data_IF_478488527996
#
_entry.id   IF_478488527996
#
_cell.length_a   1.000
_cell.length_b   1.000
_cell.length_c   1.000
_cell.angle_alpha   90.00
_cell.angle_beta   90.00
_cell.angle_gamma   90.00
#
_symmetry.space_group_name_H-M   'P 1'
#
loop_
_entity.id
_entity.type
_entity.pdbx_description
1 polymer ?
#
# COMPACT_ATOMS: atom_id res chain seq x y z
N UNK A 1 60.52 63.45 -1.82
CA UNK A 1 59.80 63.34 -1.55
C UNK A 1 58.86 62.30 -1.20
N UNK A 2 58.28 62.29 -0.40
CA UNK A 2 57.50 61.12 0.00
C UNK A 2 56.20 61.13 -0.22
N UNK A 3 55.41 60.39 -0.87
CA UNK A 3 53.35 60.49 -0.95
C UNK A 3 53.43 59.32 0.12
N UNK A 4 52.27 59.83 0.77
CA UNK A 4 51.99 58.74 1.65
C UNK A 4 50.16 58.60 0.98
N UNK A 5 49.66 57.92 0.96
CA UNK A 5 48.11 57.40 0.33
C UNK A 5 47.58 56.80 1.82
N UNK A 6 46.63 57.63 2.45
CA UNK A 6 46.21 56.70 3.09
C UNK A 6 44.15 56.27 3.06
N UNK A 7 44.36 55.35 2.81
CA UNK A 7 42.55 55.00 2.13
C UNK A 7 41.27 55.37 2.82
N UNK A 8 40.94 56.18 2.54
CA UNK A 8 39.76 56.53 3.24
C UNK A 8 38.70 55.89 3.09
N UNK A 9 38.32 54.72 4.28
CA UNK A 9 37.02 53.55 4.08
C UNK A 9 35.83 54.56 4.71
N UNK A 10 34.63 54.73 3.17
CA UNK A 10 33.34 54.71 3.06
C UNK A 10 32.64 53.77 3.57
N UNK A 11 31.70 53.80 5.08
CA UNK A 11 30.73 52.75 4.79
C UNK A 11 29.42 53.22 3.92
N UNK A 12 29.29 51.62 3.30
CA UNK A 12 28.35 52.47 2.17
C UNK A 12 27.01 51.56 3.16
N UNK A 13 26.46 52.25 3.76
CA UNK A 13 25.15 52.46 4.41
C UNK A 13 24.12 51.49 3.44
N UNK A 14 23.95 50.65 3.02
CA UNK A 14 22.43 50.44 2.31
C UNK A 14 21.40 50.78 2.91
N UNK A 15 20.04 51.23 2.09
CA UNK A 15 19.25 51.68 2.47
C UNK A 15 18.15 50.60 3.07
N UNK A 16 17.68 50.54 4.91
CA UNK A 16 16.43 50.43 5.58
C UNK A 16 15.41 50.06 4.33
N UNK A 17 14.97 49.31 3.55
CA UNK A 17 13.90 49.42 3.23
C UNK A 17 13.15 48.58 4.26
N UNK A 18 12.06 49.18 5.16
CA UNK A 18 11.03 48.98 5.66
C UNK A 18 9.98 48.50 4.58
N UNK A 19 10.12 46.86 4.60
CA UNK A 19 8.77 46.35 3.54
C UNK A 19 8.00 45.97 4.41
N UNK A 20 7.05 46.68 4.40
CA UNK A 20 5.71 46.52 4.77
C UNK A 20 5.05 45.55 3.57
N UNK A 21 5.00 44.22 3.60
CA UNK A 21 4.08 43.03 2.62
C UNK A 21 2.69 43.86 2.77
N UNK A 22 1.92 43.96 1.78
CA UNK A 22 0.65 44.40 1.55
C UNK A 22 -0.26 43.43 1.34
N UNK A 23 -0.61 42.39 2.31
CA UNK A 23 -1.93 42.10 2.69
C UNK A 23 -2.72 42.14 4.07
N UNK A 24 -3.35 42.67 3.92
CA UNK A 24 -4.84 42.76 5.10
C UNK A 24 -6.06 41.39 4.32
N UNK A 25 -5.74 40.39 4.98
CA UNK A 25 -7.13 39.64 5.09
C UNK A 25 -8.32 40.09 5.65
N UNK A 26 -9.34 40.85 5.23
CA UNK A 26 -10.77 40.71 5.77
C UNK A 26 -11.22 39.98 6.57
N UNK A 27 -10.92 39.51 7.54
CA UNK A 27 -11.87 38.46 8.32
C UNK A 27 -13.42 38.17 8.10
N UNK A 28 -14.09 37.42 7.79
CA UNK A 28 -15.87 37.92 7.18
C UNK A 28 -16.52 37.53 8.87
N UNK A 29 -16.80 39.33 9.65
CA UNK A 29 -17.68 38.90 10.59
C UNK A 29 -19.06 38.12 10.55
N UNK A 30 -18.68 36.68 11.12
CA UNK A 30 -20.05 35.86 11.75
C UNK A 30 -20.54 36.58 12.56
N UNK A 31 -22.06 37.17 12.20
CA UNK A 31 -23.05 37.80 12.86
C UNK A 31 -23.81 36.63 13.14
N UNK A 32 -23.67 36.09 14.30
CA UNK A 32 -24.71 35.02 14.60
C UNK A 32 -26.08 36.15 14.84
N UNK A 33 -27.26 35.87 14.03
CA UNK A 33 -28.84 35.75 14.34
C UNK A 33 -29.21 34.79 14.71
N UNK A 34 -30.46 34.95 15.22
CA UNK A 34 -31.15 33.20 15.62
C UNK A 34 -32.06 33.21 14.81
N UNK A 35 -32.13 31.91 15.21
CA UNK A 35 -33.20 31.21 14.31
C UNK A 35 -34.81 31.55 14.43
N UNK A 36 -35.29 31.91 13.47
CA UNK A 36 -36.89 31.92 13.69
C UNK A 36 -37.90 30.91 12.41
N UNK A 37 -37.92 29.89 12.39
CA UNK A 37 -38.97 29.09 11.50
C UNK A 37 -39.85 30.04 10.58
N UNK A 38 -40.04 29.26 9.03
CA UNK A 38 -41.27 28.99 8.53
C UNK A 38 -40.33 28.67 7.12
N UNK A 39 -41.29 27.53 6.46
CA UNK A 39 -40.85 27.12 4.80
C UNK A 39 -41.38 27.57 3.95
N UNK A 40 -40.96 28.24 2.78
CA UNK A 40 -41.53 28.34 1.91
C UNK A 40 -42.06 27.12 0.59
N UNK A 41 -43.02 27.38 0.28
CA UNK A 41 -43.79 26.45 -0.91
C UNK A 41 -43.23 26.42 -2.08
N UNK A 42 -42.77 24.93 -2.96
CA UNK A 42 -42.18 24.74 -4.09
C UNK A 42 -43.60 25.19 -5.09
N UNK A 43 -42.64 26.20 -5.86
CA UNK A 43 -43.65 26.46 -7.51
C UNK A 43 -42.73 25.91 -8.50
N UNK A 44 -43.62 25.64 -9.36
CA UNK A 44 -42.90 25.37 -10.34
C UNK A 44 -42.87 26.81 -11.23
N UNK A 45 -41.67 26.53 -12.02
CA UNK A 45 -42.51 26.49 -13.46
C UNK A 45 -41.66 25.59 -14.56
N UNK A 46 -42.55 25.55 -15.50
CA UNK A 46 -42.49 24.76 -16.78
C UNK A 46 -41.61 25.31 -17.62
N UNK A 47 -40.29 25.08 -18.22
CA UNK A 47 -40.06 25.50 -19.85
C UNK A 47 -39.34 24.04 -20.56
N UNK A 48 -40.34 23.52 -21.46
CA UNK A 48 -39.22 22.12 -22.73
C UNK A 48 -38.84 23.42 -23.93
N UNK A 49 -37.83 22.47 -24.34
CA UNK A 49 -36.85 23.57 -25.45
C UNK A 49 -36.93 23.57 -26.88
N UNK A 50 -36.58 23.59 -27.98
CA UNK A 50 -36.28 23.25 -29.10
C UNK A 50 -34.62 23.03 -29.41
N UNK A 51 -34.72 22.03 -29.98
CA UNK A 51 -33.04 21.82 -30.32
C UNK A 51 -32.83 20.47 -30.75
N UNK A 52 -33.25 19.83 -31.89
CA UNK A 52 -33.20 18.44 -32.43
C UNK A 52 -32.31 18.55 -33.30
N UNK A 53 -31.33 17.35 -34.07
CA UNK A 53 -30.57 16.82 -34.44
C UNK A 53 -30.40 15.17 -33.95
N UNK A 54 -29.46 14.25 -35.12
CA UNK A 54 -30.70 13.12 -35.51
C UNK A 54 -30.10 12.11 -34.89
N UNK A 55 -31.42 11.00 -35.40
CA UNK A 55 -31.22 9.53 -34.72
C UNK A 55 -30.34 9.05 -35.17
N UNK A 56 -29.45 8.51 -34.79
CA UNK A 56 -28.44 7.27 -35.45
C UNK A 56 -29.02 5.56 -34.50
N UNK A 57 -29.59 5.10 -35.40
CA UNK A 57 -30.32 3.69 -35.10
C UNK A 57 -29.39 2.76 -35.19
N UNK A 58 -28.96 2.38 -33.67
CA UNK A 58 -28.36 1.25 -33.67
C UNK A 58 -29.22 0.08 -32.55
N UNK A 59 -29.90 -0.33 -33.80
CA UNK A 59 -30.58 -1.53 -32.76
C UNK A 59 -29.99 -2.68 -32.66
N UNK A 60 -29.47 -2.35 -31.23
CA UNK A 60 -28.52 -4.15 -30.54
C UNK A 60 -29.83 -5.23 -29.71
N UNK A 61 -29.84 -6.45 -30.48
CA UNK A 61 -31.15 -7.26 -29.82
C UNK A 61 -30.23 -7.74 -28.30
N UNK A 62 -31.31 -6.87 -27.66
CA UNK A 62 -30.84 -7.45 -25.64
C UNK A 62 -31.46 -9.20 -26.06
N UNK A 63 -30.78 -9.91 -25.45
CA UNK A 63 -30.60 -11.68 -25.27
C UNK A 63 -31.12 -11.06 -24.15
N UNK A 64 -32.47 -11.25 -23.30
CA UNK A 64 -32.62 -11.54 -22.22
C UNK A 64 -32.49 -12.73 -21.73
N UNK A 65 -32.43 -13.46 -20.28
CA UNK A 65 -32.86 -15.09 -20.43
C UNK A 65 -33.69 -15.57 -20.32
N UNK A 66 -34.10 -16.59 -20.70
CA UNK A 66 -35.50 -17.40 -19.92
C UNK A 66 -35.96 -16.82 -19.23
N UNK A 67 -37.42 -17.04 -18.86
CA UNK A 67 -37.87 -17.07 -17.73
C UNK A 67 -38.59 -18.45 -17.49
N UNK A 68 -38.02 -18.74 -16.30
CA UNK A 68 -38.31 -20.60 -15.95
C UNK A 68 -39.68 -20.58 -15.20
N UNK A 69 -41.32 -21.24 -15.88
CA UNK A 69 -41.84 -20.70 -15.24
C UNK A 69 -42.01 -22.19 -14.41
N UNK A 70 -42.92 -21.96 -12.83
CA UNK A 70 -42.93 -23.24 -11.63
C UNK A 70 -43.61 -24.18 -12.37
N UNK A 71 -43.25 -25.22 -12.75
CA UNK A 71 -43.95 -27.06 -12.65
C UNK A 71 -44.76 -27.12 -11.80
N UNK A 72 -45.51 -27.10 -11.49
CA UNK A 72 -47.02 -27.73 -10.84
C UNK A 72 -46.38 -29.27 -10.15
N UNK A 73 -46.64 -28.90 -8.76
CA UNK A 73 -46.14 -30.61 -8.23
C UNK A 73 -47.43 -31.43 -9.41
N UNK A 74 -47.34 -32.58 -9.32
CA UNK A 74 -47.84 -33.39 -9.61
C UNK A 74 -47.51 -34.93 -8.39
N UNK A 75 -48.45 -35.38 -7.21
CA UNK A 75 -48.74 -36.10 -6.84
C UNK A 75 -48.89 -37.35 -7.03
N UNK A 76 -47.73 -37.83 -7.63
CA UNK A 76 -47.60 -39.18 -7.90
C UNK A 76 -47.15 -40.37 -6.62
N UNK A 77 -48.65 -41.18 -6.72
CA UNK A 77 -48.77 -42.24 -5.91
C UNK A 77 -48.05 -43.44 -6.10
N UNK A 78 -46.99 -44.12 -4.93
CA UNK A 78 -46.45 -45.01 -4.84
C UNK A 78 -46.94 -46.39 -5.28
N UNK A 79 -47.51 -47.07 -6.52
CA UNK A 79 -47.60 -48.25 -6.80
C UNK A 79 -46.84 -49.29 -6.82
N UNK A 80 -46.73 -49.98 -5.11
CA UNK A 80 -45.80 -50.84 -5.04
C UNK A 80 -46.48 -52.28 -5.62
N UNK A 81 -46.10 -52.36 -6.99
CA UNK A 81 -46.36 -53.52 -7.64
C UNK A 81 -45.17 -54.61 -7.38
N UNK A 82 -45.51 -55.51 -7.10
CA UNK A 82 -44.86 -56.86 -6.41
C UNK A 82 -44.04 -57.27 -7.37
N UNK A 83 -42.99 -56.97 -8.28
CA UNK A 83 -42.06 -58.07 -8.97
C UNK A 83 -41.62 -59.07 -8.22
N UNK A 84 -41.83 -60.13 -8.02
CA UNK A 84 -41.29 -61.44 -7.23
C UNK A 84 -39.67 -61.99 -8.14
N UNK A 85 -39.35 -60.76 -7.92
CA UNK A 85 -37.25 -61.65 -8.69
C UNK A 85 -37.14 -62.95 -8.40
N UNK A 86 -37.62 -63.33 -9.44
CA UNK A 86 -36.93 -64.82 -9.97
C UNK A 86 -35.40 -64.76 -9.72
N UNK A 87 -34.79 -65.74 -8.77
CA UNK A 87 -33.82 -65.73 -8.43
C UNK A 87 -33.19 -66.78 -9.79
N UNK A 88 -32.42 -65.73 -10.88
CA UNK A 88 -31.56 -66.07 -11.79
C UNK A 88 -30.46 -66.66 -10.91
N UNK A 89 -29.78 -67.79 -11.53
CA UNK A 89 -28.73 -68.65 -11.22
C UNK A 89 -27.39 -67.32 -11.37
N UNK A 90 -26.63 -67.10 -10.28
CA UNK A 90 -25.63 -66.02 -10.65
C UNK A 90 -24.56 -66.69 -11.52
N UNK A 91 -24.34 -65.99 -12.46
CA UNK A 91 -23.26 -66.10 -13.52
C UNK A 91 -22.02 -65.87 -13.27
N UNK A 92 -21.09 -66.53 -12.45
CA UNK A 92 -19.42 -65.90 -12.54
C UNK A 92 -19.56 -65.09 -13.36
N UNK A 93 -20.11 -64.43 -13.99
CA UNK A 93 -19.71 -63.02 -14.76
C UNK A 93 -19.06 -62.27 -14.45
N UNK A 94 -17.59 -61.80 -14.80
CA UNK A 94 -15.98 -61.40 -13.93
C UNK A 94 -17.60 -59.54 -13.81
N UNK A 95 -16.68 -59.02 -12.84
CA UNK A 95 -17.62 -57.79 -12.14
C UNK A 95 -17.32 -56.85 -13.17
N UNK A 96 -18.10 -55.70 -13.70
CA UNK A 96 -17.39 -54.98 -14.66
C UNK A 96 -16.25 -54.17 -14.42
N UNK A 97 -15.36 -54.31 -14.61
CA UNK A 97 -14.22 -53.76 -14.00
C UNK A 97 -14.62 -52.13 -14.94
N UNK A 98 -13.83 -51.29 -14.19
CA UNK A 98 -13.74 -49.71 -14.65
C UNK A 98 -13.23 -49.46 -15.93
N UNK A 99 -13.37 -49.12 -17.15
CA UNK A 99 -12.45 -49.11 -18.48
C UNK A 99 -10.99 -48.32 -18.28
N UNK A 100 -10.01 -49.12 -18.39
CA UNK A 100 -8.88 -47.93 -18.21
C UNK A 100 -8.96 -46.98 -19.25
N UNK A 101 -9.63 -46.67 -20.19
CA UNK A 101 -10.00 -45.21 -20.65
C UNK A 101 -10.05 -44.48 -20.16
N UNK A 102 -11.39 -44.78 -18.91
CA UNK A 102 -11.65 -44.23 -18.07
C UNK A 102 -10.84 -42.95 -16.61
N UNK A 103 -10.17 -43.66 -16.42
CA UNK A 103 -8.46 -43.86 -15.80
C UNK A 103 -7.99 -42.50 -16.69
N UNK A 104 -7.66 -42.76 -18.23
CA UNK A 104 -6.84 -42.03 -18.48
C UNK A 104 -7.45 -40.82 -19.02
N UNK A 105 -8.66 -41.17 -19.49
CA UNK A 105 -9.55 -39.71 -19.04
C UNK A 105 -9.53 -38.65 -18.00
N UNK A 106 -9.52 -39.18 -16.70
CA UNK A 106 -8.96 -38.55 -15.32
C UNK A 106 -8.03 -38.30 -15.50
N UNK A 107 -7.32 -39.11 -15.95
CA UNK A 107 -5.47 -38.23 -15.52
C UNK A 107 -5.59 -37.05 -16.85
N UNK A 108 -6.01 -37.25 -17.68
CA UNK A 108 -5.68 -36.40 -19.01
C UNK A 108 -6.31 -34.96 -18.15
N UNK A 109 -7.72 -35.31 -18.45
CA UNK A 109 -8.90 -34.19 -17.42
C UNK A 109 -8.03 -33.14 -16.69
N UNK A 110 -7.68 -33.78 -15.77
CA UNK A 110 -7.08 -33.26 -14.25
C UNK A 110 -5.24 -32.85 -14.14
N UNK A 111 -4.69 -32.91 -15.39
CA UNK A 111 -3.40 -33.46 -16.11
C UNK A 111 -2.54 -34.26 -14.79
N UNK A 112 -3.21 -35.48 -14.35
CA UNK A 112 -2.48 -36.28 -12.89
C UNK A 112 -1.26 -36.47 -12.93
N UNK A 113 -0.38 -36.37 -12.03
CA UNK A 113 1.31 -36.90 -12.72
C UNK A 113 0.96 -38.34 -11.93
N UNK A 114 2.35 -39.06 -12.40
CA UNK A 114 2.72 -40.61 -12.67
C UNK A 114 2.03 -41.30 -11.28
N UNK A 115 2.69 -40.59 -10.34
CA UNK A 115 2.37 -41.30 -8.94
C UNK A 115 0.62 -40.96 -8.86
N UNK A 116 0.53 -40.28 -9.52
CA UNK A 116 -1.43 -39.93 -8.75
C UNK A 116 -2.44 -40.86 -9.56
N UNK A 117 -1.47 -41.09 -10.76
CA UNK A 117 -2.29 -42.12 -11.37
C UNK A 117 -2.07 -43.43 -11.15
N UNK A 118 -0.97 -43.66 -10.41
CA UNK A 118 -0.44 -45.04 -9.25
C UNK A 118 -1.22 -45.28 -8.39
N UNK A 119 -1.97 -44.11 -7.76
CA UNK A 119 -2.81 -43.66 -6.50
C UNK A 119 -4.31 -44.38 -7.12
N UNK A 120 -4.78 -43.92 -8.16
CA UNK A 120 -5.94 -44.43 -8.91
C UNK A 120 -6.07 -45.25 -9.43
N UNK A 121 -4.95 -45.95 -9.93
CA UNK A 121 -5.20 -47.14 -10.09
C UNK A 121 -5.11 -48.35 -9.13
N UNK A 122 -4.46 -48.15 -7.88
CA UNK A 122 -4.27 -49.24 -6.75
C UNK A 122 -5.65 -48.80 -6.00
N UNK A 123 -6.66 -47.52 -6.08
CA UNK A 123 -8.28 -47.75 -5.67
C UNK A 123 -8.85 -48.58 -6.35
N UNK A 124 -8.70 -48.87 -7.84
CA UNK A 124 -9.64 -49.70 -8.44
C UNK A 124 -9.19 -51.21 -8.31
N UNK A 125 -8.07 -51.38 -8.02
CA UNK A 125 -7.60 -52.92 -8.15
C UNK A 125 -8.16 -53.13 -6.54
N UNK A 126 -8.00 -52.28 -5.44
CA UNK A 126 -8.03 -52.59 -4.15
C UNK A 126 -9.86 -52.93 -4.22
N UNK A 127 -10.59 -51.82 -4.02
CA UNK A 127 -12.20 -52.26 -4.94
C UNK A 127 -12.66 -53.46 -5.34
N UNK A 128 -11.68 -53.90 -6.59
CA UNK A 128 -11.94 -55.06 -7.05
C UNK A 128 -11.53 -56.31 -6.00
N UNK A 129 -10.90 -56.04 -5.16
CA UNK A 129 -10.97 -57.26 -4.37
C UNK A 129 -11.90 -57.37 -3.12
N UNK A 130 -12.67 -56.79 -2.65
CA UNK A 130 -13.35 -56.83 -1.33
C UNK A 130 -14.18 -57.57 -1.53
N UNK A 131 -14.61 -58.21 -0.34
CA UNK A 131 -15.81 -58.89 -0.27
C UNK A 131 -17.66 -58.54 -0.80
N UNK A 132 -17.52 -56.86 -0.89
CA UNK A 132 -18.69 -56.38 -1.50
C UNK A 132 -17.74 -55.54 -2.21
N UNK A 133 -17.94 -55.74 -3.74
CA UNK A 133 -17.23 -54.99 -4.92
C UNK A 133 -18.04 -53.39 -4.83
N UNK A 134 -17.59 -52.41 -5.02
CA UNK A 134 -17.90 -51.00 -4.88
C UNK A 134 -18.96 -51.44 -6.41
N UNK A 135 -20.33 -50.29 -6.00
CA UNK A 135 -21.17 -50.44 -7.46
C UNK A 135 -19.92 -49.64 -8.32
N UNK A 136 -20.03 -50.01 -9.74
CA UNK A 136 -18.97 -49.01 -10.85
C UNK A 136 -19.10 -47.44 -10.74
N UNK A 137 -20.55 -47.46 -10.70
CA UNK A 137 -21.28 -45.53 -10.36
C UNK A 137 -20.10 -45.26 -8.96
N UNK A 138 -20.51 -45.94 -7.95
CA UNK A 138 -19.67 -45.60 -6.14
C UNK A 138 -18.42 -45.36 -6.79
N UNK A 139 -17.77 -46.66 -7.51
CA UNK A 139 -16.19 -46.04 -7.90
C UNK A 139 -15.95 -44.76 -8.87
N UNK A 140 -16.40 -44.88 -9.67
CA UNK A 140 -16.24 -43.65 -10.55
C UNK A 140 -16.64 -42.47 -9.83
N UNK A 141 -17.44 -42.34 -8.75
CA UNK A 141 -17.72 -41.50 -8.07
C UNK A 141 -16.88 -40.64 -7.18
N UNK A 142 -15.67 -41.73 -6.35
CA UNK A 142 -14.29 -41.63 -5.41
C UNK A 142 -13.49 -41.51 -6.37
N UNK A 143 -13.35 -41.85 -7.45
CA UNK A 143 -12.20 -41.86 -8.32
C UNK A 143 -12.25 -40.47 -8.93
N UNK A 144 -13.47 -39.72 -9.24
CA UNK A 144 -12.97 -38.57 -9.32
C UNK A 144 -13.38 -37.18 -8.19
N UNK A 145 -13.68 -37.56 -7.46
CA UNK A 145 -13.60 -36.68 -6.14
C UNK A 145 -12.37 -37.18 -5.54
N UNK A 146 -11.54 -38.48 -5.71
CA UNK A 146 -10.30 -38.20 -5.28
C UNK A 146 -9.31 -37.48 -5.83
N UNK A 147 -9.32 -36.94 -7.51
CA UNK A 147 -8.46 -36.70 -8.75
C UNK A 147 -9.18 -35.22 -8.89
N UNK A 148 -10.27 -34.50 -8.37
CA UNK A 148 -10.37 -33.31 -7.68
C UNK A 148 -9.64 -32.68 -6.95
N UNK A 149 -9.87 -33.24 -5.08
CA UNK A 149 -9.34 -33.31 -4.29
C UNK A 149 -7.83 -33.11 -4.63
N UNK A 150 -7.37 -33.94 -4.78
CA UNK A 150 -6.25 -34.10 -4.82
C UNK A 150 -5.62 -32.86 -5.86
N UNK A 151 -6.15 -32.33 -7.19
CA UNK A 151 -5.85 -31.22 -8.17
C UNK A 151 -6.43 -29.56 -6.68
N UNK A 152 -6.82 -29.88 -6.46
CA UNK A 152 -7.15 -28.96 -5.52
C UNK A 152 -6.34 -28.48 -4.01
N UNK A 153 -6.13 -29.60 -3.12
CA UNK A 153 -5.66 -29.32 -1.85
C UNK A 153 -4.14 -29.45 -2.37
N UNK A 154 -3.63 -30.12 -2.95
CA UNK A 154 -1.95 -29.71 -3.64
C UNK A 154 -1.64 -28.59 -4.20
N UNK A 155 -2.96 -28.22 -4.95
CA UNK A 155 -3.07 -27.05 -5.47
C UNK A 155 -2.75 -25.68 -4.02
N UNK A 156 -3.46 -25.55 -3.49
CA UNK A 156 -3.98 -24.99 -2.26
C UNK A 156 -2.32 -24.93 -0.85
N UNK A 157 -1.85 -26.58 -1.17
CA UNK A 157 -0.83 -26.23 -0.05
C UNK A 157 0.58 -26.00 -0.92
N UNK A 158 0.29 -26.09 -2.35
CA UNK A 158 1.29 -25.08 -3.40
C UNK A 158 1.18 -23.72 -3.51
N UNK A 159 -0.05 -23.41 -3.47
CA UNK A 159 -0.62 -21.91 -2.94
C UNK A 159 0.30 -21.14 -1.90
N UNK A 160 0.14 -22.00 -0.72
CA UNK A 160 0.24 -21.83 0.58
C UNK A 160 2.21 -21.43 0.73
N UNK A 161 2.36 -22.82 0.01
CA UNK A 161 4.51 -22.45 0.19
C UNK A 161 4.76 -21.70 -0.64
N UNK A 162 4.17 -21.13 -1.80
CA UNK A 162 4.86 -20.04 -2.53
C UNK A 162 5.37 -19.02 -1.80
N UNK A 163 6.84 -18.26 -1.66
CA UNK A 163 7.75 -17.46 -1.16
C UNK A 163 8.60 -16.82 -2.17
N UNK A 164 8.14 -15.40 -2.21
CA UNK A 164 9.28 -14.70 -3.01
C UNK A 164 10.63 -15.66 -2.85
N UNK A 165 11.78 -15.63 -3.66
CA UNK A 165 13.00 -15.53 -2.76
C UNK A 165 13.51 -14.49 -2.24
N UNK A 166 14.58 -14.15 -1.71
CA UNK A 166 15.61 -13.32 -0.96
C UNK A 166 15.69 -11.80 -2.27
N UNK A 167 16.26 -12.40 -3.07
CA UNK A 167 16.20 -11.43 -3.89
C UNK A 167 15.06 -10.54 -4.54
N UNK A 168 14.18 -11.67 -5.18
CA UNK A 168 12.61 -10.81 -5.39
C UNK A 168 12.33 -9.92 -4.37
N UNK A 169 12.32 -10.78 -2.98
CA UNK A 169 12.16 -9.55 -2.27
C UNK A 169 12.77 -8.39 -1.82
N UNK A 170 14.41 -8.27 -1.87
CA UNK A 170 15.19 -7.22 -2.24
C UNK A 170 14.70 -6.17 -3.22
N UNK A 171 14.28 -7.29 -4.64
CA UNK A 171 13.71 -6.09 -5.77
C UNK A 171 12.89 -5.54 -5.40
N UNK A 172 11.80 -6.05 -5.14
CA UNK A 172 10.03 -5.49 -4.93
C UNK A 172 10.53 -4.18 -3.70
N UNK A 173 10.95 -4.46 -2.30
CA UNK A 173 11.48 -3.12 -1.38
C UNK A 173 11.98 -2.29 -2.55
N UNK A 174 12.94 -2.63 -2.89
CA UNK A 174 14.05 -1.39 -3.77
C UNK A 174 13.11 -0.42 -4.47
N UNK A 175 11.92 -1.05 -5.85
CA UNK A 175 11.26 -0.58 -6.44
C UNK A 175 9.93 -0.13 -5.79
N UNK A 176 9.33 -0.48 -4.90
CA UNK A 176 9.00 0.36 -3.93
C UNK A 176 9.26 1.55 -3.21
N UNK A 177 10.35 1.77 -2.78
CA UNK A 177 11.22 2.76 -1.90
C UNK A 177 11.18 4.05 -3.26
N UNK A 178 11.31 3.53 -3.97
CA UNK A 178 12.28 4.40 -5.53
C UNK A 178 10.81 5.04 -6.23
N UNK A 179 9.56 3.96 -5.88
CA UNK A 179 8.69 5.02 -6.48
C UNK A 179 7.76 5.68 -5.65
N UNK A 180 7.60 5.16 -4.04
CA UNK A 180 7.22 5.70 -3.21
C UNK A 180 8.16 7.64 -2.95
N UNK A 181 9.35 7.64 -3.59
CA UNK A 181 10.41 8.55 -3.56
C UNK A 181 10.56 9.38 -4.70
N UNK A 182 9.64 9.27 -5.59
CA UNK A 182 9.79 9.67 -7.06
C UNK A 182 9.19 11.22 -6.82
N UNK A 183 10.39 11.76 -7.73
CA UNK A 183 9.57 13.35 -7.69
C UNK A 183 8.49 13.65 -8.15
N UNK A 184 8.44 12.58 -8.79
CA UNK A 184 6.76 12.88 -9.52
C UNK A 184 5.24 12.18 -9.27
N UNK A 185 5.81 11.62 -8.22
CA UNK A 185 5.09 10.98 -7.26
C UNK A 185 3.88 11.92 -6.84
N UNK A 186 2.32 11.67 -6.97
CA UNK A 186 1.96 12.88 -5.64
C UNK A 186 0.43 11.90 -5.25
N UNK A 187 0.62 10.87 -5.76
CA UNK A 187 -0.12 9.37 -5.35
C UNK A 187 0.56 8.33 -5.23
N UNK A 188 0.13 8.72 -3.69
CA UNK A 188 0.97 7.64 -2.95
C UNK A 188 0.54 6.03 -2.51
N UNK A 189 -1.04 6.57 -1.93
CA UNK A 189 -1.89 4.65 -2.05
C UNK A 189 -1.52 4.23 -3.49
N UNK A 190 -1.31 4.42 -4.32
CA UNK A 190 -1.10 3.81 -5.69
C UNK A 190 0.25 3.02 -5.49
N UNK A 191 0.99 3.08 -4.65
CA UNK A 191 2.56 2.74 -4.80
C UNK A 191 2.84 1.03 -5.03
N UNK A 192 1.44 0.27 -4.06
CA UNK A 192 1.95 -1.15 -3.58
C UNK A 192 1.68 -1.68 -5.49
N UNK A 193 0.77 -0.72 -6.33
CA UNK A 193 0.26 -1.21 -7.63
C UNK A 193 1.02 -0.99 -8.40
N UNK A 194 1.26 0.67 -8.51
CA UNK A 194 2.39 0.82 -9.39
C UNK A 194 4.01 -0.26 -9.49
N UNK A 195 4.32 -0.34 -8.31
CA UNK A 195 5.54 -1.48 -7.72
C UNK A 195 5.03 -2.73 -8.94
N UNK A 196 4.11 -3.11 -8.62
CA UNK A 196 3.72 -4.53 -9.33
C UNK A 196 3.59 -4.36 -10.96
N UNK A 197 3.02 -3.44 -11.32
CA UNK A 197 3.05 -2.69 -12.89
C UNK A 197 4.88 -2.54 -12.95
N UNK A 198 4.99 -2.17 -12.07
CA UNK A 198 6.88 -1.73 -12.48
C UNK A 198 7.82 -3.34 -12.74
N UNK A 199 7.81 -4.23 -11.96
CA UNK A 199 8.03 -5.83 -11.95
C UNK A 199 7.50 -6.22 -13.29
N UNK A 200 6.19 -6.53 -14.04
CA UNK A 200 5.12 -7.11 -14.68
C UNK A 200 6.16 -6.61 -16.11
N UNK A 201 6.33 -4.91 -15.87
CA UNK A 201 6.84 -4.08 -17.19
C UNK A 201 8.26 -4.54 -17.77
N UNK A 202 8.94 -5.40 -16.41
CA UNK A 202 10.91 -5.76 -16.76
C UNK A 202 10.97 -7.29 -16.25
N UNK A 203 10.35 -8.17 -16.29
CA UNK A 203 10.55 -9.43 -15.74
C UNK A 203 11.79 -9.86 -15.57
N UNK A 204 12.39 -9.72 -16.56
CA UNK A 204 13.97 -10.47 -16.85
C UNK A 204 14.98 -9.64 -15.41
N UNK A 205 15.03 -8.31 -15.67
CA UNK A 205 15.27 -7.31 -14.83
C UNK A 205 15.12 -7.70 -13.83
N UNK A 206 14.39 -7.77 -13.23
CA UNK A 206 14.29 -8.32 -11.88
C UNK A 206 13.83 -9.68 -11.37
N UNK A 207 13.95 -10.52 -11.97
CA UNK A 207 13.58 -11.92 -12.24
C UNK A 207 12.30 -12.38 -11.40
N UNK A 208 11.61 -12.00 -11.94
CA UNK A 208 10.11 -12.56 -12.46
C UNK A 208 9.45 -13.38 -13.13
N UNK A 209 10.26 -13.64 -14.23
CA UNK A 209 9.83 -14.47 -15.42
C UNK A 209 8.94 -15.64 -15.04
N UNK A 210 9.32 -16.80 -14.18
CA UNK A 210 8.51 -18.01 -12.87
C UNK A 210 7.38 -17.06 -12.32
N UNK A 211 6.91 -15.70 -11.75
CA UNK A 211 5.51 -16.10 -11.33
C UNK A 211 4.51 -15.47 -12.55
N UNK A 212 5.08 -14.50 -12.93
CA UNK A 212 4.31 -13.62 -14.05
C UNK A 212 3.91 -14.62 -15.23
N UNK A 213 2.13 -15.23 -15.41
CA UNK A 213 1.96 -16.38 -15.69
C UNK A 213 1.14 -17.64 -14.90
N UNK A 214 1.12 -17.52 -13.93
CA UNK A 214 1.18 -18.45 -12.84
C UNK A 214 -0.14 -17.13 -11.94
N UNK A 215 -1.30 -17.64 -11.72
CA UNK A 215 -2.32 -16.78 -10.79
C UNK A 215 -2.16 -16.40 -9.90
N UNK A 216 -1.39 -17.52 -8.81
CA UNK A 216 -1.32 -17.55 -7.53
C UNK A 216 0.26 -16.86 -7.25
N UNK A 217 0.77 -17.36 -8.14
CA UNK A 217 2.11 -16.68 -7.75
C UNK A 217 2.00 -15.13 -7.63
N UNK A 218 1.32 -14.76 -8.95
CA UNK A 218 0.68 -13.21 -9.10
C UNK A 218 0.38 -12.79 -7.97
N UNK A 219 -0.96 -13.72 -7.17
CA UNK A 219 -1.44 -12.89 -5.87
C UNK A 219 -0.43 -13.03 -4.80
N UNK A 220 0.50 -14.07 -4.56
CA UNK A 220 1.45 -13.67 -3.51
C UNK A 220 2.05 -12.33 -3.71
N UNK A 221 2.82 -12.72 -4.72
CA UNK A 221 3.57 -10.87 -5.30
C UNK A 221 2.48 -9.71 -4.91
N UNK A 222 1.62 -9.40 -5.12
CA UNK A 222 0.62 -8.31 -5.49
C UNK A 222 0.68 -8.57 -3.61
N UNK A 223 0.30 -9.34 -2.77
CA UNK A 223 0.04 -9.43 -1.37
C UNK A 223 1.70 -8.86 -0.52
N UNK A 224 2.81 -9.26 -1.33
CA UNK A 224 3.81 -8.82 -1.07
C UNK A 224 4.32 -7.30 -1.49
N UNK A 225 4.05 -6.87 -2.76
CA UNK A 225 3.83 -5.92 -2.89
C UNK A 225 3.14 -4.89 -2.19
N UNK A 226 2.13 -5.22 -1.45
CA UNK A 226 0.84 -4.11 -0.52
C UNK A 226 1.59 -4.14 0.92
N UNK A 227 2.34 -5.00 1.75
CA UNK A 227 2.59 -5.20 2.47
C UNK A 227 3.91 -4.21 2.42
N UNK A 228 4.86 -4.28 1.55
CA UNK A 228 6.00 -3.74 1.16
C UNK A 228 5.67 -1.99 1.20
N UNK A 229 4.48 -1.56 0.60
CA UNK A 229 3.79 -0.69 0.16
C UNK A 229 3.31 0.46 1.48
N UNK A 230 2.84 -1.03 1.89
CA UNK A 230 2.74 -0.38 3.78
C UNK A 230 3.65 0.38 4.65
N UNK A 231 4.74 -0.70 4.34
CA UNK A 231 5.72 -0.45 5.45
C UNK A 231 6.83 0.32 4.58
N UNK A 232 7.18 0.91 3.92
CA UNK A 232 7.74 1.70 3.43
C UNK A 232 7.48 3.15 3.57
N UNK A 233 5.80 3.23 3.58
CA UNK A 233 5.24 4.78 3.80
C UNK A 233 5.16 4.90 4.84
N UNK A 234 5.13 3.76 5.94
CA UNK A 234 4.97 4.18 7.33
C UNK A 234 6.59 4.45 8.08
N UNK A 235 7.89 4.26 6.92
CA UNK A 235 8.72 4.61 7.45
C UNK A 235 9.24 5.95 6.73
N UNK A 236 8.73 6.16 5.21
CA UNK A 236 9.22 7.54 5.02
C UNK A 236 8.20 8.61 6.22
N UNK A 237 7.05 8.31 5.93
CA UNK A 237 6.04 8.85 7.53
C UNK A 237 6.75 9.38 8.93
N UNK A 238 7.51 8.36 9.49
CA UNK A 238 7.98 8.01 10.80
C UNK A 238 9.44 9.28 10.11
N UNK A 239 9.68 9.14 9.22
CA UNK A 239 10.93 10.31 8.92
C UNK A 239 11.07 11.42 9.01
N UNK A 240 9.76 11.66 8.04
CA UNK A 240 9.15 13.10 7.97
C UNK A 240 8.48 13.31 9.18
N UNK A 241 7.70 13.24 10.37
CA UNK A 241 7.37 13.55 11.08
C UNK A 241 9.04 14.19 12.05
N UNK A 242 9.62 12.68 12.31
CA UNK A 242 10.77 12.72 12.84
C UNK A 242 11.46 14.27 12.68
N UNK A 243 11.42 14.84 11.19
CA UNK A 243 12.38 15.58 10.59
C UNK A 243 11.63 17.28 10.86
N UNK A 244 10.33 17.64 11.23
CA UNK A 244 9.79 18.73 11.29
C UNK A 244 10.00 18.62 13.39
N UNK A 245 9.49 17.46 13.48
CA UNK A 245 9.41 17.38 15.64
C UNK A 245 10.74 17.58 16.21
N UNK A 246 10.72 15.69 16.44
CA UNK A 246 11.27 15.26 17.91
C UNK A 246 13.24 15.24 17.24
N UNK A 247 12.97 15.34 15.70
CA UNK A 247 15.15 15.29 14.94
C UNK A 247 14.77 16.46 14.19
N UNK A 248 14.18 17.70 14.34
CA UNK A 248 14.12 18.52 13.57
C UNK A 248 15.24 18.96 12.83
N UNK A 249 15.73 19.31 11.14
CA UNK A 249 16.74 19.22 10.32
C UNK A 249 16.31 19.94 9.35
N UNK A 250 17.76 20.24 9.07
CA UNK A 250 17.33 20.93 7.43
C UNK A 250 17.03 20.36 6.24
N UNK A 251 16.39 21.25 5.62
CA UNK A 251 16.13 20.63 4.62
C UNK A 251 16.66 19.72 3.80
N UNK A 252 18.33 20.34 3.55
CA UNK A 252 19.68 19.60 2.91
C UNK A 252 19.62 17.99 3.87
N UNK A 253 19.88 18.33 4.75
CA UNK A 253 20.09 17.12 6.04
C UNK A 253 19.20 15.97 5.67
N UNK A 254 17.89 16.58 5.77
CA UNK A 254 16.75 15.74 5.12
C UNK A 254 16.72 15.16 3.92
N UNK A 255 17.04 16.01 3.10
CA UNK A 255 17.18 15.21 1.87
C UNK A 255 18.17 14.10 1.51
N UNK A 256 19.65 14.61 2.01
CA UNK A 256 20.65 14.03 1.78
C UNK A 256 20.42 12.05 2.45
N UNK A 257 19.39 12.28 3.87
CA UNK A 257 19.44 10.81 4.48
C UNK A 257 17.93 10.47 3.88
N UNK A 258 17.22 10.67 3.50
CA UNK A 258 16.00 10.31 3.03
C UNK A 258 16.40 9.54 1.59
N UNK A 259 17.59 10.58 0.60
CA UNK A 259 17.46 9.96 -0.37
C UNK A 259 18.70 8.81 -0.45
N UNK A 260 19.01 8.48 0.30
CA UNK A 260 20.22 7.93 0.75
C UNK A 260 19.58 6.15 1.25
N UNK A 261 18.19 6.86 2.06
CA UNK A 261 16.98 5.24 2.37
C UNK A 261 16.15 4.63 0.99
N UNK A 262 15.86 5.92 0.32
CA UNK A 262 14.35 5.23 -0.39
C UNK A 262 15.15 5.42 -2.07
N UNK A 263 16.12 6.85 -2.48
CA UNK A 263 16.37 6.74 -3.71
C UNK A 263 17.27 5.78 -4.16
N UNK A 264 17.25 4.74 -5.22
CA UNK A 264 18.16 3.88 -6.23
C UNK A 264 19.24 4.73 -5.94
N UNK A 265 20.36 4.19 -5.87
CA UNK A 265 21.70 4.84 -6.28
C UNK A 265 21.71 6.29 -5.17
N UNK A 266 20.75 5.84 -4.27
CA UNK A 266 21.24 7.49 -3.50
C UNK A 266 21.36 8.87 -4.13
N UNK A 267 21.89 9.79 -3.37
CA UNK A 267 22.01 11.64 -3.89
C UNK A 267 23.22 11.22 -4.66
N UNK A 268 23.19 11.70 -5.77
CA UNK A 268 24.60 12.16 -6.65
C UNK A 268 25.00 13.10 -5.83
N UNK A 269 26.52 13.19 -5.53
CA UNK A 269 27.29 14.54 -5.31
C UNK A 269 27.18 16.25 -5.59
N UNK A 270 26.01 16.40 -6.49
CA UNK A 270 25.72 17.89 -7.07
C UNK A 270 24.26 17.77 -5.94
N UNK A 271 24.00 16.68 -5.56
CA UNK A 271 22.62 16.81 -5.37
C UNK A 271 21.25 16.55 -6.47
N UNK A 272 20.51 16.38 -6.13
CA UNK A 272 19.15 16.41 -7.21
C UNK A 272 18.38 17.57 -7.16
N UNK A 273 18.19 19.31 -7.09
CA UNK A 273 17.40 19.83 -7.14
C UNK A 273 15.65 19.96 -7.02
N UNK A 274 15.19 18.51 -7.72
CA UNK A 274 14.18 17.84 -8.28
C UNK A 274 13.41 17.40 -6.93
N UNK A 275 14.60 16.47 -6.58
CA UNK A 275 14.50 15.41 -5.13
C UNK A 275 14.36 16.88 -3.84
N UNK A 276 15.07 17.94 -3.72
CA UNK A 276 15.25 18.53 -3.00
C UNK A 276 13.66 19.60 -2.57
N UNK A 277 12.89 19.87 -3.85
CA UNK A 277 11.66 20.37 -4.33
C UNK A 277 11.01 19.76 -3.82
N UNK A 278 10.59 18.28 -3.81
CA UNK A 278 9.97 17.83 -3.50
C UNK A 278 10.00 17.25 -2.16
N UNK A 279 11.19 17.13 -1.77
CA UNK A 279 10.85 16.70 0.26
C UNK A 279 10.41 17.94 0.92
N UNK A 280 10.83 19.47 0.26
CA UNK A 280 10.00 20.67 1.12
C UNK A 280 8.52 20.23 1.08
N UNK A 281 8.20 19.83 0.00
CA UNK A 281 6.67 19.99 -0.55
C UNK A 281 6.05 19.18 0.41
N UNK A 282 6.59 17.52 0.39
CA UNK A 282 6.06 16.80 1.84
C UNK A 282 5.85 16.94 2.87
N UNK A 283 8.05 17.79 2.92
CA UNK A 283 7.61 18.38 4.56
C UNK A 283 7.07 19.76 5.26
N UNK A 284 6.44 19.97 3.96
CA UNK A 284 4.88 21.19 4.44
C UNK A 284 3.79 20.52 4.34
N UNK A 285 3.53 19.56 3.39
CA UNK A 285 2.39 18.87 3.76
C UNK A 285 2.40 18.47 5.02
N UNK A 286 3.05 17.60 5.54
CA UNK A 286 3.41 16.94 7.14
C UNK A 286 3.32 17.79 8.01
N UNK A 287 3.53 19.58 7.71
CA UNK A 287 3.73 20.58 8.75
C UNK A 287 2.05 21.04 8.94
N UNK A 288 1.71 21.06 7.55
CA UNK A 288 0.20 21.28 7.92
C UNK A 288 -1.04 20.50 8.60
N UNK A 289 -0.14 18.87 8.22
CA UNK A 289 -1.27 18.48 9.07
C UNK A 289 -0.92 18.42 10.25
N UNK A 290 0.14 18.72 10.59
CA UNK A 290 0.45 18.31 12.14
C UNK A 290 0.00 19.33 12.50
N UNK A 291 0.06 20.72 12.67
CA UNK A 291 -0.65 21.73 12.80
C UNK A 291 -2.21 21.49 12.76
N UNK A 292 -2.88 21.32 11.98
CA UNK A 292 -3.89 20.86 11.60
C UNK A 292 -4.65 19.86 12.68
N UNK A 293 -4.02 18.63 12.98
CA UNK A 293 -4.60 17.49 13.87
C UNK A 293 -3.65 17.32 14.99
N UNK A 294 -2.75 17.89 15.60
CA UNK A 294 -1.65 17.80 16.70
C UNK A 294 -0.52 16.49 16.20
N UNK A 295 0.13 16.21 17.07
CA UNK A 295 0.79 15.32 17.61
C UNK A 295 0.80 13.95 17.52
N UNK A 296 -0.12 13.86 18.74
CA UNK A 296 -1.00 12.38 19.08
C UNK A 296 -1.60 12.23 18.08
N UNK A 297 -2.54 12.57 17.33
CA UNK A 297 -3.69 12.34 16.38
C UNK A 297 -2.37 12.10 14.56
N UNK A 298 -1.31 12.17 14.62
CA UNK A 298 -0.46 11.71 13.27
C UNK A 298 0.17 10.85 13.52
N UNK A 299 0.68 10.25 14.96
CA UNK A 299 1.24 9.24 14.84
C UNK A 299 0.38 7.92 15.00
N UNK A 300 -0.76 8.20 15.52
CA UNK A 300 -1.91 7.00 15.84
C UNK A 300 -2.66 6.55 14.20
N UNK A 301 -1.91 7.27 13.21
CA UNK A 301 -3.02 6.98 11.82
C UNK A 301 -2.61 5.84 11.00
N UNK A 302 -1.55 5.09 11.56
CA UNK A 302 -1.39 4.31 10.69
C UNK A 302 -0.51 2.85 11.45
N UNK A 303 -0.83 2.97 12.43
CA UNK A 303 -0.23 1.29 13.36
C UNK A 303 -1.62 0.41 13.44
N UNK A 304 -2.32 1.16 12.77
CA UNK A 304 -4.44 0.01 12.29
C UNK A 304 -3.92 -1.17 11.56
N UNK A 305 -3.21 -0.59 10.23
CA UNK A 305 -3.25 -1.52 9.10
C UNK A 305 -1.91 -2.80 9.18
N UNK A 306 -1.39 -3.45 10.46
CA UNK A 306 -1.05 -4.66 10.20
C UNK A 306 -1.75 -5.74 11.29
N UNK A 307 -2.59 -5.50 10.01
CA UNK A 307 -3.43 -7.07 10.06
C UNK A 307 -2.11 -8.36 9.83
N UNK A 308 -1.95 -9.03 10.93
CA UNK A 308 -1.03 -9.80 10.86
C UNK A 308 -1.91 -11.09 10.23
N UNK A 309 -1.04 -11.09 8.48
CA UNK A 309 -2.01 -12.41 7.90
C UNK A 309 -1.45 -13.33 9.18
N UNK A 310 -2.54 -14.12 9.45
CA UNK A 310 -2.25 -14.95 10.56
C UNK A 310 -2.12 -16.01 9.64
N UNK A 311 -1.30 -16.42 8.98
CA UNK A 311 -0.81 -17.94 8.89
C UNK A 311 -0.83 -19.39 9.49
N UNK A 312 -1.42 -18.77 10.62
CA UNK A 312 -1.18 -19.98 11.61
C UNK A 312 -1.83 -21.04 10.95
N UNK A 313 -1.31 -22.11 10.77
CA UNK A 313 -1.87 -23.59 10.72
C UNK A 313 -0.39 -24.21 11.83
N UNK A 314 -1.11 -25.11 12.71
CA UNK A 314 -0.70 -25.89 13.32
C UNK A 314 0.62 -25.93 14.26
N UNK A 315 0.04 -25.53 15.39
CA UNK A 315 1.00 -25.93 16.32
C UNK A 315 0.12 -25.54 17.86
N UNK A 316 -0.02 -26.62 18.55
CA UNK A 316 -0.36 -26.88 19.87
C UNK A 316 -0.17 -26.75 21.08
N UNK A 317 0.19 -25.57 20.99
CA UNK A 317 0.23 -24.68 22.18
C UNK A 317 -0.10 -23.57 22.58
N UNK A 318 -1.33 -23.08 23.57
CA UNK A 318 -1.59 -21.50 23.31
C UNK A 318 -0.40 -20.80 24.22
N UNK A 319 0.14 -19.98 23.94
CA UNK A 319 0.87 -19.21 25.00
C UNK A 319 -0.41 -17.66 24.97
N UNK A 320 -0.91 -17.35 26.98
CA UNK A 320 -2.19 -16.19 26.91
C UNK A 320 -1.52 -14.59 26.38
N UNK A 321 -1.75 -15.01 25.26
CA UNK A 321 -0.92 -13.46 24.51
C UNK A 321 -2.56 -12.26 25.18
N UNK A 322 -2.12 -11.40 26.11
CA UNK A 322 -3.16 -10.76 26.58
C UNK A 322 -3.98 -9.74 25.30
N UNK A 323 -5.14 -10.11 25.02
CA UNK A 323 -5.94 -9.54 24.47
C UNK A 323 -5.82 -7.99 24.06
N UNK A 324 -5.42 -7.25 23.52
CA UNK A 324 -5.39 -5.86 22.98
C UNK A 324 -6.67 -5.81 22.74
N UNK A 325 -7.13 -4.55 23.56
CA UNK A 325 -9.00 -4.37 23.17
C UNK A 325 -8.60 -3.61 21.97
N UNK A 326 -9.08 -4.42 20.70
CA UNK A 326 -9.71 -3.33 19.73
C UNK A 326 -10.06 -1.92 19.48
N UNK A 327 -8.90 -1.43 19.73
CA UNK A 327 -9.25 0.57 19.15
C UNK A 327 -9.72 0.45 17.72
N UNK A 328 -10.46 0.78 17.63
CA UNK A 328 -11.60 0.49 16.27
C UNK A 328 -10.76 0.94 15.20
N UNK A 329 -11.49 0.21 14.01
CA UNK A 329 -10.77 0.33 12.55
C UNK A 329 -10.67 2.57 12.49
N UNK A 330 -9.67 2.41 12.42
CA UNK A 330 -9.63 4.17 11.53
C UNK A 330 -10.56 4.22 10.51
N UNK A 331 -11.41 5.25 10.37
CA UNK A 331 -12.66 5.22 9.68
C UNK A 331 -11.80 5.83 8.09
N UNK A 332 -12.30 4.82 7.46
CA UNK A 332 -11.26 5.07 5.60
C UNK A 332 -11.60 6.39 5.58
N UNK A 333 -10.38 7.15 4.47
CA UNK A 333 -9.97 8.29 4.43
C UNK A 333 -9.63 9.05 5.51
N UNK A 334 -9.19 8.56 6.47
CA UNK A 334 -8.50 9.38 7.18
C UNK A 334 -6.88 9.19 7.72
N UNK A 335 -6.15 8.27 6.75
CA UNK A 335 -4.72 7.80 6.69
C UNK A 335 -3.62 9.02 6.55
N UNK A 336 -3.22 8.56 6.88
CA UNK A 336 -1.61 10.28 6.78
C UNK A 336 -1.61 10.29 5.33
N UNK A 337 -1.49 9.22 4.12
CA UNK A 337 -0.96 9.49 2.91
C UNK A 337 -2.25 9.72 2.25
N UNK A 338 -3.32 9.46 2.69
CA UNK A 338 -4.71 9.82 2.06
C UNK A 338 -4.47 11.50 1.90
N UNK A 339 -4.30 11.87 3.80
CA UNK A 339 -4.47 13.32 3.81
C UNK A 339 -3.46 14.11 3.16
N UNK A 340 -2.15 13.22 2.91
CA UNK A 340 -1.05 13.91 1.64
C UNK A 340 -1.51 14.22 0.52
N UNK A 341 -2.14 13.50 -0.04
CA UNK A 341 -2.49 13.17 -1.48
C UNK A 341 -4.07 14.25 -1.24
N UNK A 342 -4.44 14.67 -0.34
CA UNK A 342 -5.53 15.51 -0.55
C UNK A 342 -4.65 16.67 -0.96
N UNK A 343 -3.74 17.24 0.10
CA UNK A 343 -2.74 18.36 0.50
C UNK A 343 -2.48 18.65 -1.04
N UNK A 344 -1.77 17.80 -1.72
CA UNK A 344 -1.24 17.82 -3.13
C UNK A 344 -2.37 17.85 -4.05
N UNK A 345 -3.57 17.43 -4.25
CA UNK A 345 -4.67 17.87 -4.74
C UNK A 345 -4.90 19.27 -4.75
N UNK A 346 -5.11 19.79 -3.82
CA UNK A 346 -4.99 21.21 -3.56
C UNK A 346 -4.35 22.14 -3.80
N UNK A 347 -3.08 21.90 -4.02
CA UNK A 347 -1.69 22.47 -4.67
C UNK A 347 -1.89 22.20 -5.79
N UNK A 348 -1.73 21.55 -6.74
CA UNK A 348 -2.19 21.05 -7.95
C UNK A 348 -3.38 21.86 -8.42
N UNK A 349 -4.22 22.29 -7.76
CA UNK A 349 -5.56 22.96 -8.35
C UNK A 349 -5.53 24.31 -8.64
N UNK A 350 -4.68 24.33 -7.46
CA UNK A 350 -4.10 26.12 -7.14
C UNK A 350 -3.02 26.59 -8.30
N UNK A 351 -2.19 25.69 -8.25
CA UNK A 351 -0.93 26.14 -9.36
C UNK A 351 -0.51 25.37 -10.55
N UNK A 352 -1.65 24.49 -10.99
CA UNK A 352 -1.58 23.98 -12.27
C UNK A 352 -0.98 22.43 -12.12
N UNK A 353 -0.86 21.91 -13.66
CA UNK A 353 -0.13 20.53 -13.44
C UNK A 353 0.87 20.33 -12.97
N UNK A 354 0.66 19.21 -12.19
CA UNK A 354 2.33 18.60 -11.18
C UNK A 354 3.34 18.83 -12.02
N UNK A 355 4.35 19.67 -12.35
CA UNK A 355 5.64 20.29 -13.04
C UNK A 355 6.60 20.75 -12.22
N UNK A 356 7.67 20.62 -11.50
CA UNK A 356 8.21 21.16 -10.86
C UNK A 356 9.36 21.99 -11.81
N UNK A 357 9.40 22.26 -12.95
CA UNK A 357 9.85 22.70 -13.75
C UNK A 357 9.33 24.04 -14.38
N UNK A 358 7.79 24.13 -14.48
CA UNK A 358 6.97 25.52 -14.44
C UNK A 358 7.53 25.99 -13.79
N UNK A 359 7.66 27.94 -14.16
CA UNK A 359 7.87 28.83 -13.17
C UNK A 359 6.92 28.69 -12.18
N UNK A 360 5.48 28.73 -12.35
CA UNK A 360 4.64 28.75 -11.21
C UNK A 360 4.88 27.91 -9.86
N UNK A 361 4.91 26.24 -10.17
CA UNK A 361 5.78 25.61 -9.25
C UNK A 361 6.88 25.75 -8.79
N UNK A 362 8.03 26.22 -9.65
CA UNK A 362 9.59 26.84 -9.31
C UNK A 362 9.20 28.10 -7.45
N UNK A 363 8.62 28.84 -8.26
CA UNK A 363 8.26 30.08 -7.42
C UNK A 363 7.42 29.78 -5.68
N UNK A 364 6.33 28.79 -6.34
CA UNK A 364 6.00 28.12 -4.92
C UNK A 364 6.89 27.19 -3.95
N UNK A 365 7.87 26.20 -4.55
CA UNK A 365 8.63 26.09 -4.05
C UNK A 365 9.93 26.70 -3.43
N UNK A 366 10.26 27.90 -3.67
CA UNK A 366 11.29 28.69 -3.58
C UNK A 366 10.49 29.28 -1.97
N UNK A 367 9.22 29.51 -2.32
CA UNK A 367 8.70 30.02 -1.07
C UNK A 367 8.69 29.22 -0.10
N UNK A 368 8.34 28.06 -0.29
CA UNK A 368 8.54 27.04 0.81
C UNK A 368 9.77 26.65 1.16
N UNK A 369 11.06 26.72 0.94
CA UNK A 369 11.84 26.15 0.73
C UNK A 369 12.74 27.83 1.89
N UNK A 370 12.23 28.75 1.77
CA UNK A 370 12.60 29.71 2.20
C UNK A 370 11.69 29.84 3.54
N UNK A 371 10.69 29.29 3.78
CA UNK A 371 9.48 29.07 4.69
C UNK A 371 10.34 27.97 5.77
N UNK A 372 10.58 26.62 4.74
CA UNK A 372 11.37 26.02 5.66
C UNK A 372 13.01 26.18 6.43
N UNK A 373 14.12 26.68 5.55
CA UNK A 373 14.99 27.22 6.30
C UNK A 373 14.51 28.33 7.44
N UNK A 374 13.64 29.10 7.31
CA UNK A 374 12.95 30.13 8.43
C UNK A 374 13.08 29.17 9.78
N UNK A 375 12.58 28.12 9.81
CA UNK A 375 11.95 26.95 10.57
C UNK A 375 13.19 26.23 10.89
N UNK A 376 13.74 25.98 10.05
CA UNK A 376 14.71 24.91 10.36
C UNK A 376 16.22 24.59 10.22
N UNK A 377 16.10 26.09 9.62
CA UNK A 377 17.55 26.50 9.00
C UNK A 377 18.71 26.84 10.48
N UNK A 378 17.88 27.46 11.52
CA UNK A 378 18.82 27.57 12.55
C UNK A 378 19.43 26.58 13.21
N UNK A 379 19.29 25.45 13.24
CA UNK A 379 19.64 23.93 13.74
C UNK A 379 21.16 24.09 13.00
N UNK A 380 22.03 24.45 13.25
CA UNK A 380 22.92 23.86 13.23
C UNK A 380 23.33 23.21 14.20
N UNK A 381 22.79 21.52 14.10
CA UNK A 381 23.35 20.41 15.41
C UNK A 381 24.95 20.91 14.77
N UNK A 382 25.60 21.59 16.41
CA UNK A 382 27.24 21.05 15.92
C UNK A 382 27.42 19.81 15.71
N UNK A 383 27.45 19.22 14.82
CA UNK A 383 27.54 18.22 14.13
C UNK A 383 29.37 17.56 15.14
N UNK A 384 28.72 16.99 16.03
CA UNK A 384 29.71 16.33 17.98
C UNK A 384 31.08 15.35 16.68
N UNK A 385 31.75 15.93 16.31
CA UNK A 385 32.59 15.57 15.45
C UNK A 385 33.01 14.24 15.65
N UNK A 386 32.78 13.30 14.60
CA UNK A 386 32.80 11.96 15.21
C UNK A 386 34.19 11.73 16.19
N UNK A 387 33.96 11.53 16.82
CA UNK A 387 34.58 11.27 18.16
C UNK A 387 36.54 10.51 17.61
N UNK A 388 37.17 11.38 17.37
CA UNK A 388 38.29 11.55 16.48
C UNK A 388 39.49 10.80 17.25
N UNK A 389 39.18 9.60 18.12
CA UNK A 389 40.34 8.97 18.76
C UNK A 389 39.55 7.41 19.34
N UNK A 390 40.00 5.83 18.18
CA UNK A 390 39.55 4.95 18.19
C UNK A 390 40.92 4.36 17.57
N UNK A 391 42.09 4.57 17.17
CA UNK A 391 42.53 4.00 16.47
C UNK A 391 43.48 3.25 18.21
N UNK A 392 42.78 2.17 18.86
CA UNK A 392 43.64 1.22 19.61
C UNK A 392 43.56 -0.10 18.93
N UNK A 393 44.91 -0.29 18.86
CA UNK A 393 45.38 -1.93 19.08
C UNK A 393 45.28 -2.25 20.60
N UNK A 394 45.64 -2.98 20.67
CA UNK A 394 45.09 -4.30 21.64
C UNK A 394 45.82 -3.63 23.26
N UNK A 395 44.82 -3.58 24.64
CA UNK A 395 45.57 -3.13 25.91
C UNK A 395 43.94 -3.03 26.90
N UNK A 396 44.35 -4.63 27.55
CA UNK A 396 43.67 -4.39 28.82
C UNK A 396 42.94 -3.49 29.65
N UNK A 397 42.09 -3.98 30.44
CA UNK A 397 41.60 -3.55 31.89
C UNK A 397 42.32 -2.03 32.28
N UNK A 398 41.51 -1.37 32.99
CA UNK A 398 41.34 -0.57 34.24
C UNK A 398 39.81 -0.21 34.32
N UNK A 399 39.49 -0.02 35.33
CA UNK A 399 37.90 -0.25 36.49
C UNK A 399 38.25 1.38 37.27
N UNK A 400 36.88 1.86 37.10
CA UNK A 400 36.69 3.26 37.69
C UNK A 400 36.74 4.96 37.78
N UNK A 401 36.07 5.60 38.20
CA UNK A 401 35.01 5.73 38.95
C UNK A 401 33.82 6.68 37.98
N UNK A 402 32.65 6.75 38.62
CA UNK A 402 31.28 7.88 38.49
C UNK A 402 31.54 9.29 38.88
N UNK A 403 30.70 10.07 38.52
CA UNK A 403 30.38 11.19 37.95
C UNK A 403 30.42 12.12 37.31
N UNK A 404 28.87 12.63 36.79
CA UNK A 404 29.01 13.84 35.96
C UNK A 404 27.21 13.91 36.17
N UNK A 405 27.14 15.23 36.38
CA UNK A 405 26.07 15.76 35.99
C UNK A 405 24.69 15.66 34.77
N UNK A 406 23.52 15.83 35.18
CA UNK A 406 22.77 15.40 34.18
C UNK A 406 22.97 16.55 33.52
N UNK A 407 22.44 16.64 31.90
CA UNK A 407 21.91 17.69 30.82
C UNK A 407 21.04 18.46 31.67
N UNK A 408 21.00 19.53 31.60
CA UNK A 408 19.38 20.48 30.90
C UNK A 408 18.58 20.24 30.31
N UNK A 409 17.50 19.99 30.17
CA UNK A 409 16.34 20.27 29.41
C UNK A 409 15.74 21.53 28.83
N UNK A 410 16.42 21.71 27.41
CA UNK A 410 15.94 22.59 26.69
C UNK A 410 14.80 22.07 26.46
N UNK A 411 13.29 22.84 26.74
CA UNK A 411 12.42 22.71 26.14
C UNK A 411 12.05 23.12 24.18
N UNK A 412 11.74 22.67 23.37
CA UNK A 412 11.32 23.36 22.38
C UNK A 412 10.65 24.44 22.41
N UNK A 413 11.21 25.62 22.42
CA UNK A 413 10.29 27.01 22.24
C UNK A 413 9.19 27.22 20.89
N UNK A 414 7.72 27.55 21.42
CA UNK A 414 6.67 27.52 20.60
C UNK A 414 6.83 28.58 19.64
N UNK A 415 7.96 28.63 18.56
CA UNK A 415 8.14 28.88 17.84
C UNK A 415 6.66 28.79 16.38
N UNK A 416 6.38 28.18 16.34
CA UNK A 416 5.09 27.78 15.19
C UNK A 416 3.97 28.04 15.24
N UNK A 417 2.98 29.11 15.99
CA UNK A 417 2.33 29.75 16.19
C UNK A 417 1.80 30.83 14.98
N UNK A 418 3.41 31.83 14.70
CA UNK A 418 2.70 33.27 13.72
C UNK A 418 3.61 32.40 12.72
N UNK A 419 3.87 31.29 12.19
CA UNK A 419 4.33 31.26 10.99
C UNK A 419 2.96 30.10 9.70
N UNK A 420 1.50 29.85 10.85
CA UNK A 420 0.77 29.28 10.88
C UNK A 420 -0.21 30.19 9.33
N UNK A 421 -0.06 31.46 9.29
CA UNK A 421 -0.54 32.96 8.86
C UNK A 421 0.19 33.20 7.37
N UNK A 422 1.33 32.03 7.23
CA UNK A 422 1.74 32.51 5.74
C UNK A 422 2.07 31.00 4.82
N UNK A 423 0.94 30.17 5.44
CA UNK A 423 0.43 28.69 4.93
C UNK A 423 -0.92 28.72 4.83
N UNK A 424 -1.75 29.57 5.02
CA UNK A 424 -3.12 29.34 4.99
C UNK A 424 -3.75 30.76 4.07
#
# INVERSE_FOLDING_TARGET
MSSVFSPTGAAFQLPQTDVRFPFQFSTPERRFTPMHSVPPSFGEPTTSPPGSLPEIDDSLPSIGPPAVSPTREEEVQPCYQNMVMRPSTPHLGHAPLIPRTFLEHLCHEFKLEKSQEDVLQMLVMISSQGHTPLSQADLACRLYQTAQLEDKDMRSMLEETFKLNKEQQDNVRSITSNILYSVKSSKFMDVNLQTFMRLEKSLEKYGMKAIFGSPHKERALRAFCKEMGTLERSKLQKDLLASITTRAVTLEKFTYNSSAKYKVGGMGPRGDPAVTAHNVLLRAATLHLYQKHGARSLEDLEEGDHDSIDGSDGSTAPPASKKCKAQGQIPRGESFWEKVELWFDAEIASWGEYNLSSMSWKQRVEELMAADQALFGGHTFHDEAPPRDAVHGPSLFARAPAGSPAPVSLQPRHAGRDLASLLL
#
